data_IF_211497846758
#
_entry.id   IF_211497846758
#
_cell.length_a   1.000
_cell.length_b   1.000
_cell.length_c   1.000
_cell.angle_alpha   90.00
_cell.angle_beta   90.00
_cell.angle_gamma   90.00
#
_symmetry.space_group_name_H-M   'P 1'
#
loop_
_entity.id
_entity.type
_entity.pdbx_description
1 polymer ?
#
# COMPACT_ATOMS: atom_id res chain seq x y z
N UNK A 1 -16.19 -5.35 3.38
CA UNK A 1 -15.67 -6.15 3.54
C UNK A 1 -14.00 -6.46 2.56
N UNK A 2 -13.05 -7.08 3.79
CA UNK A 2 -11.58 -7.12 2.87
C UNK A 2 -10.79 -8.36 3.82
N UNK A 3 -9.90 -8.61 3.26
CA UNK A 3 -8.44 -9.32 3.83
C UNK A 3 -9.04 -9.39 5.30
N UNK A 4 -8.98 -10.08 6.49
CA UNK A 4 -8.96 -10.47 7.67
C UNK A 4 -7.50 -11.13 8.10
N UNK A 5 -7.14 -10.94 9.39
CA UNK A 5 -6.10 -11.68 9.35
C UNK A 5 -6.39 -13.51 9.10
N UNK A 6 -5.10 -13.64 8.38
CA UNK A 6 -4.52 -15.24 8.05
C UNK A 6 -3.13 -15.10 7.36
N UNK A 7 -2.86 -16.28 7.77
CA UNK A 7 -1.49 -16.49 7.42
C UNK A 7 -1.20 -17.51 6.19
N UNK A 8 -1.92 -17.39 5.01
CA UNK A 8 -1.43 -18.21 4.17
C UNK A 8 -1.22 -17.01 2.89
N UNK A 9 0.08 -17.71 1.87
CA UNK A 9 0.64 -17.11 1.26
C UNK A 9 -0.33 -17.09 -0.55
N UNK A 10 0.36 -16.73 -1.37
CA UNK A 10 -0.05 -16.83 -2.54
C UNK A 10 -0.07 -18.75 -3.35
N UNK A 11 1.46 -18.69 -2.09
CA UNK A 11 1.51 -20.29 -2.91
C UNK A 11 0.13 -21.69 -2.09
N UNK A 12 0.31 -21.06 -0.82
CA UNK A 12 -0.79 -21.64 -0.61
C UNK A 12 -1.78 -21.79 -0.62
N UNK A 13 -2.44 -20.58 -1.39
CA UNK A 13 -3.86 -20.39 -1.62
C UNK A 13 -3.90 -21.30 -2.77
N UNK A 14 -2.51 -21.07 -4.10
CA UNK A 14 -2.49 -21.65 -5.25
C UNK A 14 -2.70 -23.43 -4.94
N UNK A 15 -2.08 -24.10 -3.91
CA UNK A 15 -1.63 -25.81 -3.87
C UNK A 15 -3.73 -25.87 -3.32
N UNK A 16 -3.87 -25.19 -2.70
CA UNK A 16 -5.68 -25.06 -2.76
C UNK A 16 -6.46 -25.30 -3.77
N UNK A 17 -5.69 -25.27 -4.77
CA UNK A 17 -6.50 -24.80 -6.28
C UNK A 17 -7.32 -23.27 -6.51
N UNK A 18 -7.23 -22.66 -5.80
CA UNK A 18 -7.64 -20.92 -5.58
C UNK A 18 -6.73 -20.64 -7.16
N UNK A 19 -7.51 -20.05 -7.92
CA UNK A 19 -7.50 -19.55 -9.04
C UNK A 19 -7.16 -17.82 -9.45
N UNK A 20 -8.21 -16.91 -8.29
CA UNK A 20 -7.95 -15.81 -8.45
C UNK A 20 -8.26 -15.36 -6.47
N UNK A 21 -7.14 -14.28 -6.29
CA UNK A 21 -7.17 -13.65 -4.94
C UNK A 21 -7.62 -12.41 -5.19
N UNK A 22 -8.52 -11.82 -4.37
CA UNK A 22 -9.47 -10.51 -4.31
C UNK A 22 -9.08 -10.14 -2.96
N UNK A 23 -8.80 -8.64 -2.93
CA UNK A 23 -8.56 -7.97 -1.83
C UNK A 23 -9.34 -7.52 -0.59
N UNK A 24 -10.49 -6.61 -1.58
CA UNK A 24 -11.67 -6.05 -1.64
C UNK A 24 -11.13 -4.18 -1.25
N UNK A 25 -11.48 -3.97 0.17
CA UNK A 25 -10.92 -2.70 0.12
C UNK A 25 -9.76 -2.63 1.07
N UNK A 26 -9.32 -4.08 1.41
CA UNK A 26 -8.08 -3.67 2.17
C UNK A 26 -7.22 -2.86 1.72
N UNK A 27 -6.26 -2.92 0.71
CA UNK A 27 -5.45 -1.88 0.06
C UNK A 27 -5.59 -0.57 0.65
N UNK A 28 -6.90 0.06 0.54
CA UNK A 28 -7.58 1.23 0.91
C UNK A 28 -7.60 1.37 2.17
N UNK A 29 -8.07 0.55 3.03
CA UNK A 29 -7.77 0.94 4.16
C UNK A 29 -6.80 0.70 5.37
N UNK A 30 -5.51 0.05 4.90
CA UNK A 30 -4.30 0.02 4.91
C UNK A 30 -3.50 1.23 4.85
N UNK A 31 -3.81 1.99 3.87
CA UNK A 31 -3.47 3.42 3.26
C UNK A 31 -4.19 4.54 4.00
N UNK A 32 -4.93 4.79 4.70
CA UNK A 32 -5.86 5.04 5.32
C UNK A 32 -5.49 5.10 6.72
N UNK A 33 -4.96 4.23 7.26
CA UNK A 33 -4.35 3.68 8.23
C UNK A 33 -3.33 4.64 8.47
N UNK A 34 -2.59 5.14 7.23
CA UNK A 34 -1.28 5.35 7.39
C UNK A 34 -1.28 6.93 7.59
N UNK A 35 -2.07 7.02 6.73
CA UNK A 35 -2.68 8.45 7.02
C UNK A 35 -3.44 8.98 8.16
N UNK A 36 -3.83 8.16 8.91
CA UNK A 36 -4.25 8.25 9.97
C UNK A 36 -3.17 8.84 11.14
N UNK A 37 -2.55 7.65 10.52
CA UNK A 37 -0.90 7.64 11.98
C UNK A 37 0.14 9.21 11.58
N UNK A 38 0.17 9.58 10.53
CA UNK A 38 0.53 10.86 10.07
C UNK A 38 -0.01 11.90 10.65
N UNK A 39 -1.30 12.28 10.78
CA UNK A 39 -2.32 13.06 10.72
C UNK A 39 -2.48 13.04 12.44
N UNK A 40 -2.06 11.92 13.20
CA UNK A 40 -2.27 11.86 14.42
C UNK A 40 -0.69 12.66 14.85
N UNK A 41 0.10 12.36 13.95
CA UNK A 41 1.53 12.47 14.44
C UNK A 41 1.57 14.13 14.67
N UNK A 42 1.09 14.48 13.33
CA UNK A 42 1.26 16.40 13.66
C UNK A 42 0.82 16.45 14.20
N UNK A 43 -0.51 16.47 14.70
CA UNK A 43 -1.89 17.07 15.47
C UNK A 43 -1.09 17.09 17.15
N UNK A 44 -1.37 15.57 17.13
CA UNK A 44 -0.67 15.44 19.11
C UNK A 44 0.57 15.89 19.23
N UNK A 45 1.49 15.92 18.55
CA UNK A 45 3.36 15.95 18.58
C UNK A 45 4.15 17.01 17.61
N UNK A 46 3.35 17.50 16.79
CA UNK A 46 4.03 18.62 15.29
C UNK A 46 5.06 18.15 15.23
N UNK A 47 5.80 16.77 14.69
CA UNK A 47 6.32 16.14 14.04
C UNK A 47 6.17 15.30 12.85
N UNK A 48 7.46 15.18 12.20
CA UNK A 48 6.75 14.86 10.30
C UNK A 48 7.77 13.77 10.20
N UNK A 49 8.03 12.47 11.46
CA UNK A 49 8.81 11.55 10.83
C UNK A 49 7.81 10.78 9.61
N UNK A 50 7.01 10.94 9.83
CA UNK A 50 6.03 9.95 8.53
C UNK A 50 6.65 10.26 7.19
N UNK A 51 7.52 11.52 7.11
CA UNK A 51 8.15 11.88 5.99
C UNK A 51 9.49 10.71 5.89
N UNK A 52 10.42 10.10 6.55
CA UNK A 52 11.32 9.27 6.65
C UNK A 52 10.76 8.02 5.95
N UNK A 53 9.59 7.72 5.97
CA UNK A 53 8.97 6.22 5.21
C UNK A 53 8.23 6.36 3.87
N UNK A 54 8.20 7.72 3.24
CA UNK A 54 7.44 7.82 2.15
C UNK A 54 8.01 7.69 0.82
N UNK A 55 7.66 7.35 0.11
CA UNK A 55 8.37 7.43 -1.41
C UNK A 55 8.53 8.94 -1.55
N UNK A 56 9.56 8.98 -2.23
CA UNK A 56 10.43 10.28 -2.55
C UNK A 56 9.70 11.04 -3.25
N UNK A 57 9.71 12.25 -3.85
CA UNK A 57 9.23 13.01 -5.37
C UNK A 57 9.53 12.13 -6.41
N UNK A 58 10.92 12.20 -6.51
CA UNK A 58 11.54 11.17 -7.32
C UNK A 58 11.35 10.25 -7.79
N UNK A 59 10.85 9.22 -6.93
CA UNK A 59 10.97 7.94 -7.24
C UNK A 59 9.74 7.99 -7.61
N UNK A 60 8.53 8.62 -7.49
CA UNK A 60 7.18 8.65 -7.37
C UNK A 60 7.13 9.22 -9.22
N UNK A 61 7.76 10.45 -9.67
CA UNK A 61 7.71 10.53 -10.93
C UNK A 61 8.18 9.84 -11.84
N UNK A 62 9.79 8.98 -11.90
CA UNK A 62 10.33 8.08 -12.20
C UNK A 62 9.68 6.79 -12.35
N UNK A 63 8.46 6.18 -11.21
CA UNK A 63 7.66 5.54 -11.64
C UNK A 63 6.67 5.54 -12.59
N UNK A 64 6.01 7.09 -12.56
CA UNK A 64 5.44 7.14 -13.54
C UNK A 64 5.64 7.44 -14.70
N UNK A 65 7.02 7.75 -15.12
CA UNK A 65 7.27 8.56 -16.45
C UNK A 65 7.63 6.95 -17.29
N UNK A 66 8.24 5.78 -16.31
CA UNK A 66 8.41 4.69 -16.91
C UNK A 66 7.11 3.91 -17.30
N UNK A 67 5.95 4.26 -17.25
CA UNK A 67 5.24 4.11 -18.37
C UNK A 67 4.44 4.54 -19.17
N UNK A 68 5.20 6.21 -19.40
CA UNK A 68 4.73 7.09 -20.67
C UNK A 68 5.55 6.58 -21.61
N UNK A 69 6.66 6.25 -21.40
CA UNK A 69 7.93 4.89 -22.35
C UNK A 69 7.33 3.38 -22.90
N UNK A 70 6.70 3.15 -22.12
CA UNK A 70 6.07 1.76 -22.42
C UNK A 70 5.27 1.97 -23.95
N UNK A 71 4.25 3.24 -23.61
CA UNK A 71 3.09 3.26 -24.85
C UNK A 71 3.78 3.81 -26.34
N UNK A 72 4.94 4.02 -26.41
CA UNK A 72 5.65 4.39 -27.51
C UNK A 72 6.56 3.61 -28.14
#
# INVERSE_FOLDING_TARGET
MGLGKNNFTKVDLHSLGVRRISIGGSLARACFYLIRQAALEMFSRGTFNFAETQLTHKKLCDFFAAFEIKEK
#
